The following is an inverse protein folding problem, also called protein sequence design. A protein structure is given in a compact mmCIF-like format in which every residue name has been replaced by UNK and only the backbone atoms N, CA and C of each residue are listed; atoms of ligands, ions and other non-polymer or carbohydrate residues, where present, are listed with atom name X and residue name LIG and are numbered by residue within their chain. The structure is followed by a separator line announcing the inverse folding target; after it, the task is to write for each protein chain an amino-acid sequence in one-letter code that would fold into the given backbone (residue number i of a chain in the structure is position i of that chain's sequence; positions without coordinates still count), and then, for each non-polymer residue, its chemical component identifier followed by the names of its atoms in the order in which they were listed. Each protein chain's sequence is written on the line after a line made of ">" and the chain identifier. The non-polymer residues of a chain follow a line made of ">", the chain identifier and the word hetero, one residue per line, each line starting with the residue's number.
data_IF_707190907542
#
_entry.id   IF_707190907542
#
_cell.length_a   1.000
_cell.length_b   1.000
_cell.length_c   1.000
_cell.angle_alpha   90.00
_cell.angle_beta   90.00
_cell.angle_gamma   90.00
#
_symmetry.space_group_name_H-M   'P 1'
#
loop_
_entity.id
_entity.type
_entity.pdbx_description
1 polymer ?
#
# COMPACT_ATOMS: atom_id res chain seq x y z
N UNK A 1 -30.31 4.28 -12.40
CA UNK A 1 -29.71 5.11 -11.20
C UNK A 1 -28.20 5.50 -11.68
N UNK A 2 -28.01 6.38 -12.70
CA UNK A 2 -26.85 6.55 -13.06
C UNK A 2 -25.92 6.94 -11.85
N UNK A 3 -24.82 6.08 -11.90
CA UNK A 3 -23.83 6.55 -10.90
C UNK A 3 -23.31 7.59 -11.13
N UNK A 4 -23.33 8.93 -10.55
CA UNK A 4 -22.89 10.13 -10.24
C UNK A 4 -21.23 9.98 -10.67
N UNK A 5 -20.85 10.52 -11.67
CA UNK A 5 -19.55 10.73 -11.78
C UNK A 5 -18.61 11.47 -10.38
N UNK A 6 -17.93 10.20 -10.17
CA UNK A 6 -16.78 10.35 -9.38
C UNK A 6 -15.51 10.85 -10.13
N UNK A 7 -14.58 11.98 -9.23
CA UNK A 7 -13.65 12.63 -9.90
C UNK A 7 -12.53 11.63 -8.86
N UNK A 8 -11.27 11.41 -9.68
CA UNK A 8 -10.48 10.58 -9.23
C UNK A 8 -9.86 10.79 -7.99
N UNK A 9 -9.46 10.67 -6.90
CA UNK A 9 -8.36 10.70 -6.12
C UNK A 9 -7.12 11.23 -6.47
N UNK A 10 -6.34 11.92 -5.81
CA UNK A 10 -4.61 12.16 -6.14
C UNK A 10 -3.84 10.74 -6.04
N UNK A 11 -4.49 9.61 -5.12
CA UNK A 11 -4.18 8.63 -4.64
C UNK A 11 -4.24 8.23 -6.18
N UNK A 12 -5.72 8.09 -6.14
CA UNK A 12 -6.05 6.85 -7.45
C UNK A 12 -5.41 7.85 -8.88
N UNK A 13 -4.99 8.62 -8.95
CA UNK A 13 -4.28 9.33 -10.35
C UNK A 13 -2.85 8.50 -10.19
N UNK A 14 -2.56 9.07 -8.83
CA UNK A 14 -0.96 8.74 -8.70
C UNK A 14 -0.63 7.25 -8.77
N UNK A 15 -1.06 5.79 -8.82
CA UNK A 15 -1.10 5.07 -8.59
C UNK A 15 -1.41 4.59 -10.34
N UNK A 16 -2.15 5.08 -10.57
CA UNK A 16 -2.72 4.88 -11.97
C UNK A 16 -1.46 5.32 -12.88
N UNK A 17 -0.52 6.56 -12.42
CA UNK A 17 0.13 7.03 -13.25
C UNK A 17 1.70 5.83 -13.15
N UNK A 18 1.98 5.48 -11.72
CA UNK A 18 2.87 4.06 -11.48
C UNK A 18 2.83 2.89 -12.01
N UNK A 19 1.23 2.66 -12.09
CA UNK A 19 0.86 1.00 -12.98
C UNK A 19 0.84 1.56 -14.40
N UNK A 20 0.78 2.73 -15.09
CA UNK A 20 1.12 2.99 -16.29
C UNK A 20 2.28 2.92 -16.81
N UNK A 21 3.67 3.20 -15.62
CA UNK A 21 4.56 3.45 -16.52
C UNK A 21 5.39 1.41 -16.05
N UNK A 22 5.08 0.96 -15.29
CA UNK A 22 4.88 -0.17 -15.11
C UNK A 22 4.73 -1.27 -16.06
N UNK A 23 3.69 -1.17 -16.78
CA UNK A 23 2.60 -1.99 -17.25
C UNK A 23 3.26 -2.94 -18.26
N UNK A 24 3.07 -3.67 -18.56
CA UNK A 24 4.06 -5.18 -19.27
C UNK A 24 2.52 -5.59 -20.48
N UNK A 25 1.53 -5.36 -20.39
CA UNK A 25 0.82 -6.54 -21.39
C UNK A 25 0.62 -4.57 -22.70
N UNK A 26 0.03 -5.39 -24.12
CA UNK A 26 0.21 -4.98 -25.17
C UNK A 26 -1.37 -4.44 -25.12
N UNK A 27 -2.13 -4.80 -24.26
CA UNK A 27 -3.48 -4.10 -24.23
C UNK A 27 -4.23 -2.97 -24.07
N UNK A 28 -3.80 -2.20 -23.82
CA UNK A 28 -4.05 -0.54 -23.20
C UNK A 28 -3.20 0.21 -24.72
N UNK A 29 -2.52 -0.22 -25.20
CA UNK A 29 -2.44 0.61 -26.47
C UNK A 29 -3.03 -0.24 -27.94
N UNK A 30 -2.88 0.38 -29.19
CA UNK A 30 -3.16 0.18 -30.36
C UNK A 30 -1.96 -0.55 -31.15
N UNK A 31 -1.46 -0.19 -30.91
CA UNK A 31 0.33 -0.61 -31.26
C UNK A 31 1.18 -1.28 -30.00
N UNK A 32 0.59 -2.06 -29.08
CA UNK A 32 0.87 -2.48 -27.96
C UNK A 32 2.43 -2.07 -27.20
N UNK A 33 2.34 -0.62 -27.51
CA UNK A 33 3.60 0.50 -26.43
C UNK A 33 3.50 0.04 -25.27
N UNK A 34 4.42 0.12 -24.51
CA UNK A 34 5.09 0.15 -23.00
C UNK A 34 5.92 1.14 -22.50
N UNK A 35 6.21 1.72 -21.47
CA UNK A 35 7.00 2.59 -21.07
C UNK A 35 8.39 0.99 -20.89
N UNK A 36 8.04 0.50 -20.43
CA UNK A 36 9.18 -0.77 -20.45
C UNK A 36 10.13 -1.16 -21.96
N UNK A 37 9.52 -1.08 -22.89
CA UNK A 37 9.53 -1.58 -24.10
C UNK A 37 10.43 -0.59 -24.52
N UNK A 38 10.31 1.08 -24.29
CA UNK A 38 11.05 1.62 -24.57
C UNK A 38 12.42 2.31 -23.59
N UNK A 39 12.94 1.21 -22.57
CA UNK A 39 13.73 1.54 -21.15
C UNK A 39 12.77 2.20 -20.49
N UNK A 40 12.29 2.25 -19.93
CA UNK A 40 11.45 3.36 -19.08
C UNK A 40 11.71 4.89 -19.41
N UNK A 41 11.41 5.28 -20.41
CA UNK A 41 11.34 6.54 -21.23
C UNK A 41 10.26 6.85 -22.50
N UNK A 42 10.06 8.01 -22.27
CA UNK A 42 8.44 8.58 -23.27
C UNK A 42 8.15 10.27 -22.83
N UNK A 43 7.31 10.44 -23.53
CA UNK A 43 6.61 11.93 -23.45
C UNK A 43 5.68 11.61 -22.26
N UNK A 44 5.48 13.05 -21.69
CA UNK A 44 3.92 13.60 -20.70
C UNK A 44 3.08 12.82 -21.43
N UNK A 45 2.58 12.64 -22.87
CA UNK A 45 1.86 13.24 -23.54
C UNK A 45 1.33 11.18 -23.56
N UNK A 46 2.47 10.74 -23.62
CA UNK A 46 2.36 8.84 -24.30
C UNK A 46 1.82 8.38 -22.54
N UNK A 47 2.75 8.92 -21.53
CA UNK A 47 2.07 8.45 -20.21
C UNK A 47 0.39 8.65 -20.16
N UNK A 48 -0.22 9.78 -20.33
CA UNK A 48 -1.39 10.13 -19.95
C UNK A 48 -2.29 9.46 -20.75
N UNK A 49 -1.90 9.67 -21.98
CA UNK A 49 -2.88 8.46 -23.20
C UNK A 49 -2.66 6.82 -22.72
N UNK A 50 -1.62 6.29 -22.36
CA UNK A 50 -1.90 4.77 -21.87
C UNK A 50 -2.03 4.84 -20.39
N UNK A 51 -2.42 5.79 -19.82
CA UNK A 51 -3.07 6.18 -18.76
C UNK A 51 -4.65 6.12 -18.50
N UNK A 52 -5.04 6.65 -20.20
CA UNK A 52 -6.46 6.87 -20.05
C UNK A 52 -7.11 5.73 -20.46
N UNK A 53 -6.37 4.80 -21.13
CA UNK A 53 -6.78 3.39 -21.74
C UNK A 53 -6.50 2.48 -20.89
N UNK A 54 -5.77 2.75 -19.56
CA UNK A 54 -5.86 1.68 -18.44
C UNK A 54 -6.81 2.10 -17.51
N UNK A 55 -7.12 3.05 -17.27
CA UNK A 55 -8.06 3.86 -16.75
C UNK A 55 -9.35 3.61 -17.10
N UNK A 56 -9.56 3.19 -18.03
CA UNK A 56 -10.97 2.92 -18.53
C UNK A 56 -11.34 1.38 -18.89
N UNK A 57 -9.72 0.42 -19.09
CA UNK A 57 -9.34 -0.80 -18.80
C UNK A 57 -10.02 -1.54 -17.44
N UNK A 58 -9.36 -0.79 -16.26
CA UNK A 58 -10.02 -0.93 -15.04
C UNK A 58 -11.45 -0.50 -14.62
N UNK A 59 -12.08 -0.07 -15.35
CA UNK A 59 -13.74 0.28 -15.03
C UNK A 59 -13.40 1.63 -14.06
N UNK A 60 -12.10 2.78 -13.80
CA UNK A 60 -11.86 3.54 -12.82
C UNK A 60 -13.29 4.52 -13.69
N UNK A 61 -13.02 4.63 -14.92
CA UNK A 61 -13.80 5.80 -15.28
C UNK A 61 -14.37 5.31 -16.80
N UNK A 62 -15.37 5.72 -17.20
CA UNK A 62 -16.49 5.32 -18.13
C UNK A 62 -15.77 5.82 -19.65
N UNK A 63 -16.00 4.94 -20.59
CA UNK A 63 -15.41 4.77 -22.29
C UNK A 63 -16.28 5.73 -22.82
N UNK A 64 -16.38 7.11 -23.17
CA UNK A 64 -17.33 7.95 -23.78
C UNK A 64 -17.01 7.92 -25.47
N UNK A 65 -15.41 8.61 -25.02
CA UNK A 65 -14.85 8.40 -26.56
C UNK A 65 -13.91 7.12 -26.96
N UNK A 66 -13.96 6.86 -27.95
CA UNK A 66 -13.00 6.11 -28.55
C UNK A 66 -11.94 6.14 -27.97
N UNK A 67 -10.67 5.81 -27.33
CA UNK A 67 -9.40 5.87 -27.36
C UNK A 67 -8.68 6.20 -28.48
N UNK A 68 -7.58 7.20 -27.75
CA UNK A 68 -6.57 7.90 -28.97
C UNK A 68 -5.61 7.03 -29.24
N UNK A 69 -5.12 6.37 -30.46
CA UNK A 69 -3.36 6.13 -30.48
C UNK A 69 -2.84 6.88 -30.73
N UNK A 70 -3.00 8.41 -31.04
CA UNK A 70 -2.21 9.12 -31.14
C UNK A 70 -1.97 10.16 -29.60
N UNK A 71 -1.02 10.57 -29.85
CA UNK A 71 -0.54 10.87 -27.91
C UNK A 71 -1.78 12.34 -27.15
N UNK A 72 -1.61 12.70 -25.95
CA UNK A 72 -2.57 13.44 -25.41
C UNK A 72 -2.22 14.68 -25.78
N UNK A 73 -3.13 15.30 -26.49
CA UNK A 73 -3.01 16.80 -26.97
C UNK A 73 -1.92 16.92 -28.27
N UNK A 74 -1.78 16.24 -28.80
CA UNK A 74 -1.13 15.92 -29.59
C UNK A 74 -2.04 15.74 -30.93
N UNK A 75 -1.61 16.54 -32.19
CA UNK A 75 -2.02 17.15 -33.59
C UNK A 75 -3.31 17.81 -33.12
N UNK A 76 -3.22 19.40 -32.97
CA UNK A 76 -4.09 20.11 -33.52
C UNK A 76 -5.06 20.31 -32.39
N UNK A 77 -5.39 19.39 -31.50
CA UNK A 77 -6.35 18.92 -30.78
C UNK A 77 -6.10 19.42 -29.52
N UNK A 78 -6.90 20.39 -28.58
CA UNK A 78 -6.38 21.09 -27.39
C UNK A 78 -7.76 19.80 -26.61
N UNK A 79 -6.51 19.05 -25.40
CA UNK A 79 -7.52 19.01 -24.47
C UNK A 79 -9.09 18.77 -23.72
N UNK A 80 -9.58 18.70 -24.34
CA UNK A 80 -11.25 18.72 -23.65
C UNK A 80 -11.83 17.82 -22.58
N UNK A 81 -12.20 18.08 -21.64
CA UNK A 81 -12.59 17.14 -20.59
C UNK A 81 -13.80 16.46 -21.98
N UNK A 82 -13.92 14.86 -21.28
CA UNK A 82 -15.24 14.36 -22.08
C UNK A 82 -15.50 14.33 -23.80
N UNK A 83 -14.29 15.05 -24.38
CA UNK A 83 -14.71 15.21 -25.52
C UNK A 83 -13.45 14.72 -26.16
N UNK A 84 -12.52 15.29 -25.59
CA UNK A 84 -10.75 14.43 -26.38
C UNK A 84 -10.17 13.60 -25.36
N UNK A 85 -11.11 13.49 -24.40
CA UNK A 85 -10.13 12.36 -23.25
C UNK A 85 -11.36 12.46 -22.32
N UNK A 86 -11.32 11.01 -22.21
CA UNK A 86 -12.19 10.52 -21.31
C UNK A 86 -12.87 10.87 -19.88
N UNK A 87 -11.46 11.74 -19.19
CA UNK A 87 -10.99 12.41 -17.85
C UNK A 87 -12.16 13.44 -17.54
N UNK A 88 -12.02 13.54 -16.21
CA UNK A 88 -12.85 14.83 -16.45
C UNK A 88 -11.81 16.34 -15.85
N UNK A 89 -12.41 17.41 -15.87
CA UNK A 89 -11.67 18.57 -15.59
C UNK A 89 -10.64 18.56 -14.44
N UNK A 90 -11.37 17.96 -13.68
CA UNK A 90 -10.76 17.48 -11.88
C UNK A 90 -9.54 16.56 -12.04
N UNK A 91 -10.00 15.68 -12.53
CA UNK A 91 -8.90 14.52 -13.37
C UNK A 91 -7.71 14.81 -13.92
N UNK A 92 -8.28 15.82 -15.06
CA UNK A 92 -6.86 16.58 -15.70
C UNK A 92 -5.83 17.12 -14.67
N UNK A 93 -6.36 18.10 -13.73
CA UNK A 93 -5.56 19.26 -13.24
C UNK A 93 -4.71 18.26 -12.28
N UNK A 94 -5.33 17.42 -11.47
CA UNK A 94 -4.94 16.34 -10.41
C UNK A 94 -4.09 15.65 -11.22
N UNK A 95 -3.64 14.99 -12.41
CA UNK A 95 -3.15 14.40 -13.35
C UNK A 95 -1.89 15.07 -13.68
N UNK A 96 -1.55 16.62 -13.82
CA UNK A 96 -0.76 17.50 -13.76
C UNK A 96 0.42 17.77 -12.31
N UNK A 97 -1.06 18.13 -12.07
CA UNK A 97 -0.27 17.93 -10.19
C UNK A 97 0.37 16.50 -9.88
N UNK A 98 -0.10 15.33 -9.77
CA UNK A 98 0.63 13.93 -9.70
C UNK A 98 1.91 13.99 -10.18
N UNK A 99 2.02 14.44 -11.89
CA UNK A 99 3.16 14.34 -12.91
C UNK A 99 4.17 15.15 -12.07
N UNK A 100 3.87 15.89 -11.96
CA UNK A 100 4.75 16.92 -11.07
C UNK A 100 5.17 16.48 -9.79
N UNK A 101 4.28 15.83 -8.72
CA UNK A 101 5.32 14.95 -7.64
C UNK A 101 5.85 14.09 -7.71
N UNK A 102 5.71 13.05 -8.58
CA UNK A 102 6.55 12.52 -9.45
C UNK A 102 7.94 12.72 -9.63
N UNK A 103 8.01 13.85 -10.47
CA UNK A 103 9.36 14.51 -10.39
C UNK A 103 9.84 15.32 -9.42
N UNK A 104 9.63 15.44 -8.44
CA UNK A 104 10.02 16.50 -6.73
C UNK A 104 10.40 15.02 -6.28
N UNK A 105 9.50 13.89 -6.44
CA UNK A 105 9.90 12.55 -5.86
C UNK A 105 10.82 11.38 -6.12
N UNK A 106 11.57 12.22 -7.09
CA UNK A 106 13.18 11.81 -7.82
C UNK A 106 12.57 10.17 -8.41
N UNK A 107 11.21 9.86 -8.50
CA UNK A 107 10.94 8.73 -9.44
C UNK A 107 10.64 9.03 -10.66
N UNK A 108 10.71 10.27 -11.25
CA UNK A 108 10.79 10.44 -12.93
C UNK A 108 11.77 11.70 -13.01
N UNK A 109 12.15 11.74 -13.87
CA UNK A 109 13.62 13.30 -13.90
C UNK A 109 13.51 13.32 -15.86
N UNK A 110 13.65 14.59 -15.89
CA UNK A 110 13.16 15.62 -17.14
C UNK A 110 14.34 14.65 -18.17
N UNK A 111 14.17 14.63 -19.15
CA UNK A 111 15.34 14.58 -20.63
C UNK A 111 14.89 12.69 -20.79
N UNK A 112 15.01 12.76 -21.69
CA UNK A 112 15.18 10.93 -22.23
C UNK A 112 16.27 10.72 -23.38
N UNK A 113 17.08 9.69 -23.57
CA UNK A 113 18.27 9.29 -24.22
C UNK A 113 17.90 8.95 -25.68
N UNK A 114 18.52 9.40 -26.83
CA UNK A 114 17.81 8.90 -28.56
C UNK A 114 17.03 10.12 -28.72
N UNK A 115 15.97 9.91 -29.37
CA UNK A 115 15.61 11.35 -30.24
C UNK A 115 14.94 11.77 -29.56
N UNK A 116 14.40 12.02 -28.26
CA UNK A 116 13.13 12.52 -27.36
C UNK A 116 14.05 13.54 -27.22
N UNK A 117 14.80 14.28 -26.27
CA UNK A 117 15.67 15.39 -25.96
C UNK A 117 15.67 15.46 -24.59
N UNK A 118 16.48 16.47 -23.64
CA UNK A 118 17.14 16.49 -22.48
C UNK A 118 16.28 17.53 -21.59
N UNK A 119 14.80 17.68 -21.58
CA UNK A 119 14.03 18.46 -21.27
C UNK A 119 12.22 18.13 -21.54
N UNK A 120 11.66 18.47 -20.25
CA UNK A 120 9.94 18.70 -20.36
C UNK A 120 9.67 18.48 -21.67
N UNK A 121 8.89 18.09 -22.72
CA UNK A 121 7.93 17.07 -22.25
C UNK A 121 8.46 15.85 -21.86
N UNK A 122 10.08 15.41 -22.14
CA UNK A 122 10.22 14.25 -22.68
C UNK A 122 10.96 13.68 -20.79
N UNK A 123 11.13 12.30 -20.34
CA UNK A 123 11.30 12.57 -19.44
C UNK A 123 11.61 10.69 -18.89
N UNK A 124 11.99 10.02 -18.28
CA UNK A 124 12.91 8.80 -17.91
C UNK A 124 12.28 7.98 -16.36
N UNK A 125 12.07 7.17 -16.03
CA UNK A 125 11.95 6.78 -14.63
C UNK A 125 13.69 7.13 -13.88
N UNK A 126 13.59 7.26 -12.96
CA UNK A 126 15.00 7.23 -12.47
C UNK A 126 15.63 5.67 -12.00
N UNK A 127 16.28 5.29 -11.41
CA UNK A 127 17.12 4.17 -11.06
C UNK A 127 16.12 3.86 -9.95
N UNK A 128 16.14 4.88 -8.53
CA UNK A 128 15.18 4.62 -7.56
C UNK A 128 13.65 4.91 -8.02
N UNK A 129 12.95 5.38 -9.28
CA UNK A 129 11.94 5.49 -9.80
C UNK A 129 11.43 3.70 -10.16
N UNK A 130 12.36 2.88 -10.30
CA UNK A 130 12.77 1.79 -10.73
C UNK A 130 11.59 1.18 -10.26
N UNK A 131 13.00 1.12 -8.58
CA UNK A 131 12.99 0.07 -7.20
C UNK A 131 11.26 0.67 -6.75
N UNK A 132 10.83 1.64 -6.82
CA UNK A 132 9.19 1.83 -6.39
C UNK A 132 8.34 1.14 -7.48
N UNK A 133 8.63 1.49 -8.98
CA UNK A 133 7.75 0.23 -9.87
C UNK A 133 7.98 -1.24 -9.16
N UNK A 134 9.30 -1.91 -9.10
CA UNK A 134 9.41 -3.03 -8.60
C UNK A 134 8.40 -3.39 -7.72
N UNK A 135 8.77 -2.27 -6.48
CA UNK A 135 8.04 -2.89 -5.15
C UNK A 135 6.54 -2.60 -5.32
N UNK A 136 5.50 -2.62 -6.46
CA UNK A 136 4.38 -2.18 -6.94
C UNK A 136 3.72 -2.28 -5.85
N UNK A 137 3.46 -0.82 -5.29
CA UNK A 137 2.53 -0.90 -4.11
C UNK A 137 1.17 -1.34 -4.27
N UNK A 138 0.81 -2.15 -4.07
CA UNK A 138 -0.22 -2.95 -3.86
C UNK A 138 -1.10 -2.27 -3.40
N UNK A 139 -2.60 -1.66 -4.07
CA UNK A 139 -3.43 -0.98 -3.23
C UNK A 139 -4.74 -1.36 -3.05
N UNK A 140 -5.47 -1.15 -1.93
CA UNK A 140 -6.47 -1.47 -1.86
C UNK A 140 -7.69 -1.88 -2.77
N UNK A 141 -7.61 -1.10 -3.97
CA UNK A 141 -8.28 -1.52 -5.07
C UNK A 141 -8.02 -2.40 -5.83
N UNK A 142 -6.79 -2.99 -5.75
CA UNK A 142 -6.52 -3.85 -6.73
C UNK A 142 -6.98 -5.29 -5.26
N UNK A 143 -7.81 -5.28 -5.10
CA UNK A 143 -8.38 -6.69 -3.64
C UNK A 143 -7.48 -8.03 -3.73
N UNK A 144 -7.59 -8.52 -5.33
CA UNK A 144 -6.85 -9.71 -5.60
C UNK A 144 -5.19 -9.62 -5.44
N UNK A 145 -4.46 -8.47 -5.88
CA UNK A 145 -3.17 -8.12 -5.62
C UNK A 145 -2.51 -8.30 -4.52
N UNK A 146 -3.70 -7.49 -3.40
CA UNK A 146 -3.01 -7.15 -2.09
C UNK A 146 -3.13 -8.25 -1.46
N UNK A 147 -4.31 -9.42 -1.78
CA UNK A 147 -4.45 -9.93 -0.85
C UNK A 147 -3.31 -11.68 -1.52
N UNK A 148 -2.78 -11.72 -2.60
CA UNK A 148 -1.86 -12.38 -3.04
C UNK A 148 -0.48 -11.76 -2.32
N UNK A 149 -0.52 -10.51 -2.32
CA UNK A 149 0.84 -10.25 -1.34
C UNK A 149 0.81 -10.33 0.19
N UNK A 150 -0.40 -10.67 0.80
CA UNK A 150 -0.37 -10.60 2.37
C UNK A 150 -0.57 -12.19 1.97
N UNK A 151 -0.92 -13.15 1.59
CA UNK A 151 -0.58 -14.67 1.13
C UNK A 151 0.86 -15.13 0.78
N UNK A 152 1.33 -14.32 0.04
CA UNK A 152 2.99 -14.25 0.28
C UNK A 152 4.15 -14.14 1.43
N UNK A 153 3.21 -13.97 2.49
CA UNK A 153 3.97 -13.77 4.24
C UNK A 153 3.86 -15.04 4.41
N UNK A 154 5.08 -15.61 4.92
CA UNK A 154 5.09 -17.00 5.16
C UNK A 154 4.24 -17.20 6.51
N UNK A 155 3.86 -18.42 6.68
CA UNK A 155 2.97 -18.40 8.22
C UNK A 155 1.85 -17.79 8.37
N UNK A 156 1.48 -16.96 7.67
CA UNK A 156 0.05 -15.93 7.82
C UNK A 156 -1.30 -16.68 7.87
N UNK A 157 -2.15 -16.65 9.20
CA UNK A 157 -3.24 -16.71 9.49
C UNK A 157 -4.20 -16.37 8.06
N UNK A 158 -5.13 -17.68 8.24
CA UNK A 158 -6.36 -17.69 7.47
C UNK A 158 -7.32 -16.11 7.90
N UNK A 159 -7.36 -16.48 9.05
CA UNK A 159 -7.78 -15.01 9.88
C UNK A 159 -7.23 -13.59 9.89
N UNK A 160 -6.33 -13.69 9.62
CA UNK A 160 -5.42 -12.38 9.62
C UNK A 160 -5.93 -11.93 7.86
N UNK A 161 -5.91 -12.85 6.98
CA UNK A 161 -6.05 -13.22 5.25
C UNK A 161 -7.83 -12.15 5.29
N UNK A 162 -8.41 -13.46 6.05
CA UNK A 162 -10.03 -12.88 6.21
C UNK A 162 -10.40 -11.84 6.75
N UNK A 163 -9.84 -10.64 7.78
CA UNK A 163 -10.21 -9.54 8.22
C UNK A 163 -9.40 -8.84 7.25
N UNK A 164 -8.31 -8.70 6.57
CA UNK A 164 -7.92 -7.98 5.35
C UNK A 164 -8.59 -8.05 4.09
N UNK A 165 -9.41 -9.01 3.79
CA UNK A 165 -10.14 -9.01 2.92
C UNK A 165 -11.36 -8.54 3.36
N UNK A 166 -12.09 -8.54 4.19
CA UNK A 166 -13.24 -7.65 4.43
C UNK A 166 -13.11 -6.16 4.77
N UNK A 167 -12.00 -5.88 5.01
CA UNK A 167 -11.14 -4.83 5.57
C UNK A 167 -11.16 -3.57 3.82
N UNK A 168 -10.80 -4.97 2.61
CA UNK A 168 -10.56 -4.02 1.21
C UNK A 168 -11.80 -3.74 0.91
N UNK A 169 -12.91 -5.03 0.88
CA UNK A 169 -14.49 -4.82 0.53
C UNK A 169 -14.78 -3.71 1.06
N UNK A 170 -14.68 -3.83 2.64
CA UNK A 170 -15.26 -2.42 3.12
C UNK A 170 -14.77 -1.15 2.71
N UNK A 171 -13.91 -1.04 2.27
CA UNK A 171 -12.58 0.49 1.33
C UNK A 171 -13.22 0.77 0.49
N UNK A 172 -13.36 -0.30 -0.62
CA UNK A 172 -14.05 -0.29 -2.29
C UNK A 172 -15.83 0.22 -2.02
N UNK A 173 -15.95 -0.62 -0.91
CA UNK A 173 -17.90 -0.17 -0.65
C UNK A 173 -17.66 1.05 -0.44
N UNK A 174 -16.76 2.08 0.27
CA UNK A 174 -16.94 3.49 0.44
C UNK A 174 -17.13 3.45 2.34
N UNK A 175 -16.84 2.38 2.85
CA UNK A 175 -16.95 2.46 4.48
C UNK A 175 -16.15 2.51 4.85
N UNK A 176 -15.63 3.46 4.80
CA UNK A 176 -14.19 4.13 5.79
C UNK A 176 -13.54 3.21 7.05
N UNK A 177 -14.59 3.83 8.48
CA UNK A 177 -14.83 3.30 9.48
C UNK A 177 -14.93 1.71 9.58
N UNK A 178 -15.58 1.14 8.70
CA UNK A 178 -15.62 -0.32 8.86
C UNK A 178 -14.74 -0.83 8.15
N UNK A 179 -13.76 -0.41 7.42
CA UNK A 179 -12.35 -0.83 6.52
C UNK A 179 -11.81 -1.06 8.15
N UNK A 180 -11.23 0.51 8.56
CA UNK A 180 -10.46 0.64 9.51
C UNK A 180 -10.69 -0.67 10.71
N UNK A 181 -11.85 -1.01 11.30
CA UNK A 181 -12.48 -1.68 12.26
C UNK A 181 -12.00 -3.07 12.08
N UNK A 182 -11.84 -3.19 11.02
CA UNK A 182 -11.62 -5.05 10.16
C UNK A 182 -9.82 -4.78 10.30
N UNK A 183 -9.13 -3.84 10.14
CA UNK A 183 -7.76 -3.84 9.67
C UNK A 183 -7.12 -4.27 11.16
N UNK A 184 -8.19 -3.40 12.31
CA UNK A 184 -8.37 -3.88 13.81
C UNK A 184 -8.09 -5.28 14.14
N UNK A 185 -9.01 -5.77 14.12
CA UNK A 185 -9.64 -7.09 14.22
C UNK A 185 -7.87 -8.16 13.57
N UNK A 186 -7.73 -7.61 12.22
CA UNK A 186 -6.53 -8.33 11.66
C UNK A 186 -5.41 -7.91 12.88
N UNK A 187 -4.70 -6.89 12.76
CA UNK A 187 -4.05 -5.95 13.88
C UNK A 187 -3.80 -7.36 15.10
N UNK A 188 -5.24 -6.99 15.99
CA UNK A 188 -5.25 -8.16 17.48
C UNK A 188 -4.76 -9.26 16.76
N UNK A 189 -5.51 -9.96 16.16
CA UNK A 189 -5.03 -11.46 15.60
C UNK A 189 -3.54 -11.64 15.83
N UNK A 190 -2.84 -10.83 14.97
CA UNK A 190 -1.82 -11.09 14.50
C UNK A 190 -0.35 -10.73 16.64
N UNK A 191 -1.20 -10.04 17.15
CA UNK A 191 -0.95 -9.92 18.13
C UNK A 191 -0.96 -11.00 19.29
N UNK A 192 -2.21 -11.43 18.87
CA UNK A 192 -2.26 -12.76 19.33
C UNK A 192 -1.44 -13.96 19.53
N UNK A 193 -0.99 -14.75 17.97
CA UNK A 193 -0.32 -15.64 17.66
C UNK A 193 0.85 -14.48 17.70
N UNK A 194 1.54 -13.54 18.15
CA UNK A 194 2.67 -13.02 18.53
C UNK A 194 3.36 -13.23 19.83
N UNK A 195 2.29 -13.26 20.61
CA UNK A 195 2.34 -13.39 22.26
C UNK A 195 2.93 -14.95 22.05
N UNK A 196 2.21 -15.37 21.65
CA UNK A 196 2.28 -16.96 21.38
C UNK A 196 3.22 -17.72 21.23
N UNK A 197 3.86 -17.18 19.98
CA UNK A 197 5.16 -18.08 19.31
C UNK A 197 6.42 -17.16 20.71
N UNK A 198 5.83 -15.65 20.97
CA UNK A 198 7.12 -15.38 22.07
C UNK A 198 6.97 -16.59 23.39
N UNK A 199 6.09 -16.83 23.89
CA UNK A 199 5.68 -17.70 25.15
C UNK A 199 6.32 -19.17 24.26
N UNK A 200 5.99 -19.38 23.62
CA UNK A 200 6.60 -20.64 22.92
C UNK A 200 8.64 -20.66 22.97
N UNK A 201 8.79 -19.16 22.05
CA UNK A 201 9.95 -19.13 22.91
C UNK A 201 10.38 -18.71 24.21
N UNK A 202 10.34 -18.34 24.96
CA UNK A 202 10.54 -17.94 26.07
C UNK A 202 10.92 -18.96 27.05
N UNK A 203 9.34 -19.97 26.86
CA UNK A 203 9.65 -21.62 27.22
C UNK A 203 10.70 -22.33 27.27
N UNK A 204 11.81 -22.37 26.10
CA UNK A 204 12.68 -22.69 25.36
C UNK A 204 14.05 -22.17 25.91
N UNK A 205 14.12 -20.73 26.18
CA UNK A 205 15.07 -20.44 26.20
C UNK A 205 15.27 -18.98 27.42
N UNK A 206 14.56 -18.57 27.88
CA UNK A 206 14.21 -17.69 28.97
C UNK A 206 12.99 -17.91 29.98
N UNK A 207 13.62 -19.10 30.96
CA UNK A 207 12.90 -19.96 31.80
C UNK A 207 11.71 -18.47 33.29
N UNK A 208 12.54 -18.00 33.50
CA UNK A 208 12.08 -16.84 34.10
C UNK A 208 11.30 -15.80 33.58
N UNK A 209 11.23 -14.98 32.63
CA UNK A 209 10.59 -14.39 31.72
C UNK A 209 9.54 -14.70 31.29
N UNK A 210 9.19 -16.26 31.17
CA UNK A 210 8.02 -17.47 30.20
C UNK A 210 7.31 -16.83 31.66
N UNK A 211 7.55 -17.37 33.32
CA UNK A 211 6.86 -17.33 33.98
C UNK A 211 6.11 -16.20 34.15
N UNK A 212 6.95 -14.73 34.16
CA UNK A 212 7.03 -13.40 34.46
C UNK A 212 5.44 -13.34 33.51
N UNK A 213 5.68 -13.23 31.84
CA UNK A 213 5.13 -12.79 30.75
C UNK A 213 3.50 -13.57 30.98
N UNK A 214 3.54 -14.43 31.67
CA UNK A 214 2.80 -15.85 31.73
C UNK A 214 1.39 -15.25 32.77
N UNK A 215 2.34 -14.73 34.29
CA UNK A 215 1.42 -14.17 35.28
C UNK A 215 0.55 -13.23 34.87
N UNK A 216 1.23 -11.75 33.95
CA UNK A 216 1.16 -10.73 33.51
C UNK A 216 -0.49 -10.83 32.64
N UNK A 217 0.04 -11.95 31.35
CA UNK A 217 -0.85 -11.91 30.48
C UNK A 217 -2.11 -12.30 31.16
N UNK A 218 -2.41 -13.38 32.14
CA UNK A 218 -3.20 -13.66 32.28
C UNK A 218 -4.54 -13.10 33.17
N UNK A 219 -3.97 -11.44 33.59
CA UNK A 219 -4.68 -10.12 34.07
C UNK A 219 -5.21 -9.07 32.78
N UNK A 220 -4.78 -9.24 31.36
CA UNK A 220 -4.78 -8.29 30.37
C UNK A 220 -6.13 -8.94 29.73
N UNK A 221 -6.99 -8.24 29.53
CA UNK A 221 -8.17 -8.39 28.63
C UNK A 221 -8.33 -7.18 27.34
N UNK A 222 -7.38 -6.51 27.00
CA UNK A 222 -7.29 -6.02 25.86
C UNK A 222 -6.03 -5.57 25.51
N UNK A 223 -6.50 -5.83 23.61
CA UNK A 223 -5.57 -6.02 22.73
C UNK A 223 -4.29 -5.33 23.11
N UNK A 224 -4.28 -3.06 23.32
CA UNK A 224 -3.50 -2.54 23.33
C UNK A 224 -2.51 -2.99 24.26
N UNK A 225 -3.33 -3.40 25.76
CA UNK A 225 -2.01 -3.97 27.16
C UNK A 225 -1.28 -5.30 26.18
N UNK A 226 -1.86 -5.73 25.66
CA UNK A 226 -1.19 -7.82 25.13
C UNK A 226 -0.05 -6.95 24.50
N UNK A 227 -0.28 -6.40 23.73
CA UNK A 227 0.89 -5.44 22.57
C UNK A 227 1.85 -4.63 23.68
N UNK A 228 1.62 -3.47 24.51
CA UNK A 228 2.65 -3.33 25.80
C UNK A 228 3.08 -4.08 26.59
N UNK A 229 2.64 -5.34 26.60
CA UNK A 229 2.92 -6.92 27.40
C UNK A 229 4.10 -7.28 26.79
N UNK A 230 3.62 -7.38 24.75
CA UNK A 230 4.80 -8.19 23.93
C UNK A 230 6.17 -6.85 24.18
N UNK A 231 6.11 -5.77 23.94
CA UNK A 231 6.75 -4.95 23.74
C UNK A 231 7.79 -4.94 25.01
N UNK A 232 7.35 -5.06 26.36
CA UNK A 232 8.05 -5.19 27.65
C UNK A 232 9.28 -6.66 27.39
N UNK A 233 8.36 -7.37 26.96
CA UNK A 233 9.75 -8.15 27.30
C UNK A 233 10.51 -8.67 25.81
N UNK A 234 9.78 -8.17 24.65
CA UNK A 234 10.90 -7.95 23.47
C UNK A 234 11.79 -6.97 23.98
N UNK A 235 12.03 -6.37 24.86
CA UNK A 235 12.86 -5.50 25.21
C UNK A 235 13.66 -5.81 25.76
N UNK A 236 12.99 -6.67 26.72
CA UNK A 236 13.95 -7.67 28.03
C UNK A 236 14.58 -8.50 27.50
N UNK A 237 14.31 -9.04 26.05
CA UNK A 237 14.64 -10.60 25.74
C UNK A 237 16.13 -9.96 24.52
N UNK A 238 16.11 -8.87 23.66
CA UNK A 238 16.17 -8.21 22.98
C UNK A 238 18.08 -8.69 22.48
N UNK A 239 18.69 -8.07 23.64
CA UNK A 239 19.79 -7.90 23.87
C UNK A 239 20.51 -9.34 24.21
N UNK A 240 19.85 -10.37 24.34
CA UNK A 240 19.60 -11.69 25.42
C UNK A 240 20.47 -12.37 23.90
N UNK A 241 19.58 -11.98 22.97
CA UNK A 241 19.60 -12.65 21.91
C UNK A 241 20.90 -12.77 21.06
N UNK A 242 21.90 -13.85 20.96
CA UNK A 242 23.26 -13.48 20.13
C UNK A 242 22.94 -13.50 18.66
N UNK A 243 21.84 -14.59 18.00
CA UNK A 243 21.29 -15.01 16.96
C UNK A 243 21.94 -13.39 15.81
N UNK A 244 22.21 -14.16 14.60
CA UNK A 244 22.47 -12.94 13.80
C UNK A 244 21.18 -12.40 12.91
N UNK A 245 20.40 -13.75 12.71
CA UNK A 245 19.33 -13.44 11.80
C UNK A 245 17.90 -12.44 12.73
N UNK A 246 18.49 -12.58 14.27
CA UNK A 246 17.34 -11.91 15.36
C UNK A 246 17.81 -10.27 15.28
N UNK A 247 19.24 -9.99 14.96
CA UNK A 247 19.80 -8.75 14.70
C UNK A 247 19.52 -8.40 13.56
N UNK A 248 19.99 -8.56 12.48
CA UNK A 248 18.96 -8.13 11.22
C UNK A 248 18.01 -7.86 11.43
N UNK A 249 17.19 -8.22 11.93
CA UNK A 249 15.68 -8.14 12.14
C UNK A 249 15.50 -6.73 13.23
N UNK A 250 15.70 -6.75 14.07
CA UNK A 250 16.30 -5.50 15.02
C UNK A 250 15.77 -4.20 14.49
N UNK A 251 16.42 -3.73 13.45
CA UNK A 251 16.37 -2.47 12.82
C UNK A 251 15.19 -2.11 12.63
N UNK A 252 14.14 -3.03 12.05
CA UNK A 252 12.79 -3.20 11.46
C UNK A 252 11.69 -2.87 12.42
N UNK A 253 12.44 -2.77 13.64
CA UNK A 253 11.18 -2.32 15.23
C UNK A 253 11.87 -1.57 15.67
N UNK A 254 12.05 -0.65 15.67
CA UNK A 254 13.01 0.85 16.06
C UNK A 254 11.62 1.62 16.92
N UNK A 255 11.72 2.63 17.74
CA UNK A 255 10.57 2.92 18.50
C UNK A 255 9.84 3.52 18.11
N UNK A 256 10.06 3.87 16.24
CA UNK A 256 9.00 4.84 15.62
C UNK A 256 7.53 3.79 15.16
N UNK A 257 8.47 2.46 14.60
CA UNK A 257 7.91 1.42 14.40
C UNK A 257 6.84 0.90 15.14
N UNK A 258 7.39 0.70 16.36
CA UNK A 258 6.61 0.27 17.27
C UNK A 258 5.47 1.38 18.32
N UNK A 259 5.42 2.28 17.75
CA UNK A 259 4.34 3.37 18.30
C UNK A 259 3.23 3.45 16.80
N UNK A 260 3.84 3.68 15.34
CA UNK A 260 2.96 3.12 14.42
C UNK A 260 2.03 1.54 14.62
N UNK A 261 2.67 0.82 14.77
CA UNK A 261 2.18 -0.64 15.57
C UNK A 261 1.03 -0.60 16.37
N UNK A 262 1.34 0.47 17.33
CA UNK A 262 0.57 0.33 18.67
C UNK A 262 -0.81 1.37 18.10
N UNK A 263 -0.60 2.05 17.20
CA UNK A 263 -1.71 3.07 16.73
C UNK A 263 -2.77 1.91 16.21
N UNK A 264 -2.27 1.03 15.39
CA UNK A 264 -3.31 -0.11 14.56
C UNK A 264 -4.48 -0.75 15.74
N UNK A 265 -3.56 -1.00 17.08
CA UNK A 265 -4.84 -1.27 17.82
C UNK A 265 -5.52 -0.31 18.57
N UNK A 266 -5.12 0.91 18.40
CA UNK A 266 -6.01 1.85 19.20
C UNK A 266 -7.15 2.42 18.23
N UNK A 267 -6.76 2.86 17.06
CA UNK A 267 -7.69 3.53 15.79
C UNK A 267 -8.89 2.54 16.01
N UNK A 268 -9.07 1.27 16.40
CA UNK A 268 -10.05 0.39 16.19
C UNK A 268 -11.33 -0.30 16.70
N UNK A 269 -10.87 0.33 17.98
CA UNK A 269 -11.97 -0.42 19.03
C UNK A 269 -12.44 1.04 19.85
N UNK A 270 -11.32 1.55 20.65
CA UNK A 270 -11.57 2.37 21.52
C UNK A 270 -11.63 3.67 20.91
N UNK A 271 -11.57 4.48 19.16
CA UNK A 271 -12.03 5.68 19.07
C UNK A 271 -13.02 6.07 17.87
N UNK A 272 -13.44 4.84 17.50
CA UNK A 272 -13.88 4.48 16.18
C UNK A 272 -15.26 3.67 16.56
N UNK A 273 -15.40 3.14 17.76
CA UNK A 273 -17.09 2.39 18.42
C UNK A 273 -17.65 3.48 19.41
N UNK A 274 -16.99 4.42 19.51
CA UNK A 274 -17.69 5.71 20.38
C UNK A 274 -18.05 6.51 19.26
N UNK A 275 -19.16 7.20 19.15
CA UNK A 275 -19.77 8.46 18.43
C UNK A 275 -18.89 9.27 18.79
N UNK A 276 -17.85 9.49 18.04
CA UNK A 276 -16.20 10.23 17.94
C UNK A 276 -17.07 11.43 16.90
N UNK A 277 -16.73 12.23 16.89
CA UNK A 277 -16.78 13.36 15.81
C UNK A 277 -15.94 13.01 14.72
N UNK A 278 -14.66 12.69 14.82
CA UNK A 278 -13.65 11.89 13.80
C UNK A 278 -14.26 11.21 12.45
N UNK A 279 -14.00 11.35 11.54
CA UNK A 279 -14.86 10.55 10.44
C UNK A 279 -13.05 10.25 9.79
N UNK A 280 -12.69 8.87 9.25
CA UNK A 280 -11.89 8.77 8.64
C UNK A 280 -12.39 9.14 6.59
N UNK A 281 -11.25 9.78 6.45
CA UNK A 281 -10.95 10.27 5.27
C UNK A 281 -10.62 8.68 4.56
N UNK A 282 -10.64 8.70 3.17
CA UNK A 282 -10.12 8.23 2.35
C UNK A 282 -8.76 7.51 2.29
N UNK A 283 -8.16 9.10 2.03
CA UNK A 283 -6.89 8.69 2.23
C UNK A 283 -6.26 8.46 3.33
N UNK A 284 -6.91 9.31 4.37
CA UNK A 284 -5.99 8.37 5.97
C UNK A 284 -6.28 6.93 5.77
N UNK A 285 -7.50 6.09 5.75
CA UNK A 285 -7.89 4.56 5.77
C UNK A 285 -6.30 4.06 4.25
N UNK A 286 -6.32 4.91 3.22
CA UNK A 286 -5.40 4.30 1.96
C UNK A 286 -3.66 4.54 2.15
N UNK A 287 -3.63 5.23 3.19
CA UNK A 287 -2.10 5.12 4.00
C UNK A 287 -1.91 3.88 4.93
N UNK A 288 -3.40 3.88 5.62
CA UNK A 288 -3.33 2.29 6.93
C UNK A 288 -3.02 1.50 5.53
N UNK A 289 -3.98 0.80 4.66
CA UNK A 289 -3.55 -0.33 4.01
C UNK A 289 -1.61 -0.34 3.66
N UNK A 290 -1.65 0.96 3.02
CA UNK A 290 -0.07 0.65 1.95
C UNK A 290 1.10 0.41 3.57
N UNK A 291 0.82 0.83 4.43
CA UNK A 291 1.98 0.56 5.23
C UNK A 291 1.25 -0.70 6.53
N UNK A 292 0.22 -1.52 6.12
CA UNK A 292 -0.22 -2.85 6.87
C UNK A 292 0.48 -4.18 6.02
N UNK A 293 0.93 -3.88 4.92
CA UNK A 293 1.69 -4.92 4.20
C UNK A 293 3.08 -5.46 5.33
N UNK A 294 3.44 -4.18 5.15
CA UNK A 294 4.31 -3.67 5.97
C UNK A 294 4.90 -4.28 7.38
N UNK A 295 3.85 -3.87 7.90
CA UNK A 295 3.38 -4.46 9.60
C UNK A 295 3.12 -5.54 9.46
N UNK A 296 2.29 -6.45 8.49
CA UNK A 296 1.84 -7.74 8.64
C UNK A 296 3.32 -8.89 8.40
N UNK A 297 3.98 -8.19 7.18
CA UNK A 297 5.68 -8.75 6.97
C UNK A 297 6.86 -8.86 8.27
N UNK A 298 6.43 -7.41 8.73
CA UNK A 298 7.80 -7.37 10.00
C UNK A 298 7.10 -8.59 11.02
N UNK A 299 6.05 -8.63 11.50
CA UNK A 299 5.24 -9.30 12.46
C UNK A 299 5.48 -10.67 12.33
N UNK A 300 5.14 -11.13 11.21
CA UNK A 300 5.17 -12.68 10.96
C UNK A 300 6.82 -12.97 10.94
N UNK A 301 8.05 -12.14 10.23
CA UNK A 301 9.32 -12.44 10.34
C UNK A 301 9.02 -12.83 12.16
N UNK A 302 9.17 -12.09 12.82
CA UNK A 302 9.39 -12.05 14.45
C UNK A 302 8.82 -13.61 14.70
N UNK A 303 7.39 -14.20 14.61
CA UNK A 303 6.44 -15.12 14.91
C UNK A 303 7.30 -16.59 14.12
N UNK A 304 7.70 -15.93 12.71
CA UNK A 304 8.61 -17.17 12.41
C UNK A 304 9.87 -17.49 13.41
N UNK A 305 10.84 -16.24 13.37
CA UNK A 305 12.18 -16.53 14.19
C UNK A 305 11.77 -17.22 15.67
N UNK A 306 10.22 -17.11 15.93
CA UNK A 306 10.51 -17.43 17.55
C UNK A 306 9.74 -18.85 17.34
N UNK A 307 8.92 -19.35 16.51
CA UNK A 307 8.82 -20.56 16.51
C UNK A 307 9.52 -21.46 15.80
N UNK A 308 10.72 -21.03 15.23
CA UNK A 308 11.85 -22.20 14.71
C UNK A 308 12.83 -22.28 15.78
N UNK A 309 13.08 -21.04 16.54
CA UNK A 309 14.17 -21.22 17.09
C UNK A 309 13.45 -21.50 18.90
#
# INVERSE_FOLDING_TARGET
>A
METEMRDLSSIEIRNLMLETLAYEGEDIDSEGKTFKMYGYQGSQSDLYRLMEALAVKRELIKERISLSGAAWGGSGLMLHPHSTTNFSRSDIQNIFEQFHLLLNQGIIAPGAVGNYGHNLPYFHVTEYGLTCLEEQEVLPYDVDGYLERIRSIPSISEWVEFYIKEALLCYNANCMEAAVIMLGLSSEKIIDEQIDALLGYLSRNFTSEYSQIQDELSRIKFASRKFSCYKKYFNKIKEKISDQIFKDMLPLVDNVAFESYANFTRITRNELAHPTDTKMERIEVLMIFISFIKYCQIQYGFINYYNNH
#
